data_IF_863025086649
#
_entry.id   IF_863025086649
#
_cell.length_a   1.000
_cell.length_b   1.000
_cell.length_c   1.000
_cell.angle_alpha   90.00
_cell.angle_beta   90.00
_cell.angle_gamma   90.00
#
_symmetry.space_group_name_H-M   'P 1'
#
loop_
_entity.id
_entity.type
_entity.pdbx_description
1 polymer ?
#
# COMPACT_ATOMS: atom_id res chain seq x y z
N UNK A 1 59.03 -47.72 -11.51
CA UNK A 1 57.66 -47.08 -11.04
C UNK A 1 56.27 -47.46 -11.77
N UNK A 2 55.17 -47.77 -11.33
CA UNK A 2 53.98 -48.05 -11.84
C UNK A 2 53.32 -46.48 -11.46
N UNK A 3 52.61 -46.29 -12.27
CA UNK A 3 51.94 -44.84 -12.49
C UNK A 3 50.48 -45.19 -11.98
N UNK A 4 49.72 -45.65 -10.96
CA UNK A 4 48.95 -46.01 -10.53
C UNK A 4 47.86 -44.74 -11.23
N UNK A 5 46.72 -45.00 -12.29
CA UNK A 5 45.63 -44.66 -12.77
C UNK A 5 44.44 -44.76 -11.88
N UNK A 6 44.56 -43.35 -11.02
CA UNK A 6 43.11 -43.15 -10.29
C UNK A 6 42.02 -42.89 -10.88
N UNK A 7 41.21 -43.27 -10.91
CA UNK A 7 39.64 -43.40 -11.28
C UNK A 7 39.32 -41.82 -10.60
N UNK A 8 38.25 -40.98 -11.32
CA UNK A 8 37.45 -40.41 -10.99
C UNK A 8 36.53 -40.52 -9.96
N UNK A 9 36.50 -40.03 -8.93
CA UNK A 9 35.23 -40.36 -7.83
C UNK A 9 33.64 -40.37 -8.49
N UNK A 10 32.79 -41.44 -8.42
CA UNK A 10 31.63 -41.18 -8.58
C UNK A 10 31.17 -40.21 -8.15
N UNK A 11 30.49 -39.03 -9.22
CA UNK A 11 29.29 -38.51 -9.03
C UNK A 11 28.38 -38.72 -7.91
N UNK A 12 27.96 -38.91 -6.91
CA UNK A 12 27.31 -39.01 -6.20
C UNK A 12 25.90 -37.93 -6.40
N UNK A 13 24.99 -38.13 -6.99
CA UNK A 13 24.00 -37.47 -7.85
C UNK A 13 23.19 -36.88 -6.45
N UNK A 14 23.46 -35.73 -6.67
CA UNK A 14 23.36 -35.01 -5.39
C UNK A 14 22.00 -34.49 -6.01
N UNK A 15 20.85 -35.33 -5.01
CA UNK A 15 19.68 -35.02 -5.49
C UNK A 15 18.55 -34.22 -5.68
N UNK A 16 18.33 -33.55 -6.44
CA UNK A 16 17.76 -32.18 -7.29
C UNK A 16 16.30 -31.56 -6.53
N UNK A 17 17.02 -30.50 -5.43
CA UNK A 17 15.96 -30.17 -4.15
C UNK A 17 15.02 -29.63 -4.97
N UNK A 18 13.74 -29.49 -4.97
CA UNK A 18 12.89 -28.39 -5.52
C UNK A 18 12.11 -27.79 -4.09
N UNK A 19 12.40 -26.46 -4.63
CA UNK A 19 11.41 -25.74 -3.70
C UNK A 19 10.09 -24.58 -4.54
N UNK A 20 9.17 -24.69 -3.46
CA UNK A 20 7.92 -24.10 -3.63
C UNK A 20 7.59 -22.59 -3.09
N UNK A 21 7.83 -21.91 -4.31
CA UNK A 21 7.68 -20.07 -3.94
C UNK A 21 6.34 -19.57 -3.63
N UNK A 22 5.56 -18.47 -4.92
CA UNK A 22 4.19 -17.55 -4.23
C UNK A 22 3.45 -18.87 -4.86
N UNK A 23 2.19 -18.33 -3.99
CA UNK A 23 0.83 -19.26 -4.60
C UNK A 23 0.27 -18.49 -4.98
N UNK A 24 -0.46 -18.28 -6.27
CA UNK A 24 -1.36 -17.76 -6.78
C UNK A 24 -2.98 -18.24 -6.42
N UNK A 25 -3.80 -17.43 -5.92
CA UNK A 25 -5.28 -17.93 -5.93
C UNK A 25 -6.24 -17.68 -6.77
N UNK A 26 -7.23 -18.42 -7.48
CA UNK A 26 -8.36 -17.56 -7.78
C UNK A 26 -9.65 -17.98 -7.65
N UNK A 27 -10.28 -16.72 -7.48
CA UNK A 27 -11.77 -16.34 -6.91
C UNK A 27 -11.70 -16.01 -5.06
N UNK A 28 -12.46 -16.90 -4.34
CA UNK A 28 -12.43 -17.12 -2.91
C UNK A 28 -11.59 -17.81 -2.23
N UNK A 29 -10.95 -18.80 -2.86
CA UNK A 29 -10.10 -19.89 -2.10
C UNK A 29 -8.65 -19.29 -1.43
N UNK A 30 -8.15 -19.27 0.07
CA UNK A 30 -7.35 -19.61 0.77
C UNK A 30 -5.92 -19.91 0.08
N UNK A 31 -4.92 -19.73 -0.08
CA UNK A 31 -3.70 -20.18 -0.58
C UNK A 31 -3.26 -21.61 0.60
N UNK A 32 -3.80 -21.61 1.55
CA UNK A 32 -3.62 -23.47 2.41
C UNK A 32 -4.39 -24.52 1.46
N UNK A 33 -5.44 -23.61 1.00
CA UNK A 33 -6.75 -24.51 0.53
C UNK A 33 -5.84 -25.10 -1.40
N UNK A 34 -5.77 -24.39 -1.90
CA UNK A 34 -4.74 -24.68 -3.04
C UNK A 34 -3.72 -25.36 -2.70
N UNK A 35 -2.67 -25.35 -1.64
CA UNK A 35 -1.23 -26.44 -1.37
C UNK A 35 -2.08 -27.07 -0.92
N UNK A 36 -2.99 -27.01 -0.32
CA UNK A 36 -3.54 -28.63 0.32
C UNK A 36 -4.28 -29.35 -0.88
N UNK A 37 -4.83 -29.12 -1.91
CA UNK A 37 -5.38 -29.93 -2.95
C UNK A 37 -3.97 -30.38 -3.18
N UNK A 38 -3.14 -29.58 -4.03
CA UNK A 38 -1.92 -30.15 -4.50
C UNK A 38 -1.26 -30.94 -4.39
N UNK A 39 -1.21 -30.94 -2.83
CA UNK A 39 -0.20 -31.73 -1.47
C UNK A 39 -1.58 -33.13 -1.44
N UNK A 40 -2.92 -33.76 -1.83
CA UNK A 40 -3.54 -34.31 -1.73
C UNK A 40 -3.53 -35.14 -3.22
N UNK A 41 -3.17 -34.54 -4.15
CA UNK A 41 -3.08 -34.91 -5.41
C UNK A 41 -2.09 -35.99 -5.36
N UNK A 42 -1.11 -36.35 -4.64
CA UNK A 42 -0.20 -37.08 -4.55
C UNK A 42 -0.59 -38.60 -3.84
N UNK A 43 0.13 -39.60 -4.83
CA UNK A 43 -0.29 -41.09 -4.35
C UNK A 43 0.49 -41.29 -2.79
N UNK A 44 -0.08 -42.11 -1.77
CA UNK A 44 0.65 -42.59 -0.36
C UNK A 44 2.53 -42.87 -0.86
N UNK A 45 2.76 -42.14 -0.03
CA UNK A 45 4.38 -42.76 0.12
C UNK A 45 5.04 -42.30 -1.47
N UNK A 46 4.42 -40.99 -1.96
CA UNK A 46 5.63 -41.13 -3.46
C UNK A 46 6.74 -39.96 -3.04
N UNK A 47 7.92 -40.47 -3.59
CA UNK A 47 9.16 -40.20 -3.59
C UNK A 47 9.30 -39.18 -4.91
N UNK A 48 8.25 -38.31 -5.71
CA UNK A 48 8.19 -37.36 -6.33
C UNK A 48 8.76 -35.99 -6.09
N UNK A 49 9.71 -35.76 -6.26
CA UNK A 49 10.40 -34.18 -5.28
C UNK A 49 9.43 -33.01 -4.99
N UNK A 50 8.67 -33.05 -6.39
CA UNK A 50 7.00 -32.32 -6.28
C UNK A 50 6.17 -32.56 -5.09
N UNK A 51 5.54 -33.94 -4.89
CA UNK A 51 4.76 -33.95 -3.88
C UNK A 51 6.01 -34.23 -2.65
N UNK A 52 7.01 -34.23 -2.19
CA UNK A 52 7.96 -34.29 -0.80
C UNK A 52 7.63 -32.61 -0.62
N UNK A 53 7.63 -31.84 -1.32
CA UNK A 53 7.80 -30.19 -1.28
C UNK A 53 6.81 -29.73 -0.87
N UNK A 54 5.52 -30.05 -1.60
CA UNK A 54 4.00 -30.02 -1.18
C UNK A 54 3.25 -30.54 -0.02
N UNK A 55 3.97 -31.87 -0.03
CA UNK A 55 3.32 -31.92 1.59
C UNK A 55 4.26 -31.75 2.96
N UNK A 56 5.51 -31.34 2.70
CA UNK A 56 6.88 -30.82 3.47
C UNK A 56 6.00 -29.25 3.83
N UNK A 57 5.83 -28.04 2.94
CA UNK A 57 5.10 -27.04 2.67
C UNK A 57 3.99 -26.91 3.70
N UNK A 58 3.29 -27.98 3.59
CA UNK A 58 1.84 -27.68 4.06
C UNK A 58 1.73 -28.14 5.56
N UNK A 59 2.66 -29.08 5.66
CA UNK A 59 2.74 -29.64 7.94
C UNK A 59 3.31 -28.52 8.22
N UNK A 60 4.61 -27.35 7.43
CA UNK A 60 5.46 -26.34 8.15
C UNK A 60 3.46 -25.19 8.00
N UNK A 61 3.08 -25.09 7.38
CA UNK A 61 2.26 -23.60 7.01
C UNK A 61 0.97 -24.22 7.63
N UNK A 62 0.53 -25.45 7.72
CA UNK A 62 -1.20 -25.33 8.13
C UNK A 62 -1.10 -27.53 8.31
N UNK A 63 -0.39 -27.47 9.96
CA UNK A 63 -0.32 -28.98 10.21
C UNK A 63 -2.20 -28.83 10.63
N UNK A 64 -2.90 -28.38 10.95
CA UNK A 64 -4.17 -27.73 10.97
C UNK A 64 -5.15 -28.83 9.82
N UNK A 65 -4.55 -28.89 8.63
CA UNK A 65 -5.40 -29.49 7.69
C UNK A 65 -4.40 -31.07 7.13
N UNK A 66 -5.03 -31.81 7.85
CA UNK A 66 -4.85 -33.60 7.22
C UNK A 66 -4.55 -33.87 5.99
N UNK A 67 -3.91 -34.41 5.20
CA UNK A 67 -4.02 -34.73 4.13
C UNK A 67 -4.61 -36.25 3.94
N UNK A 68 -5.87 -36.38 3.17
CA UNK A 68 -6.26 -37.78 2.98
C UNK A 68 -4.95 -38.57 2.07
N UNK A 69 -5.25 -40.11 2.47
CA UNK A 69 -4.97 -41.11 1.62
C UNK A 69 -5.34 -41.34 0.27
N UNK A 70 -4.23 -41.49 -0.83
CA UNK A 70 -4.72 -41.15 -2.14
C UNK A 70 -4.04 -42.57 -2.83
N UNK A 71 -5.09 -43.58 -2.74
CA UNK A 71 -4.59 -44.89 -3.24
C UNK A 71 -3.93 -44.87 -5.00
N UNK A 72 -3.15 -45.79 -5.35
CA UNK A 72 -2.61 -45.48 -6.45
C UNK A 72 -3.59 -45.70 -7.69
N UNK A 73 -4.18 -46.66 -7.55
CA UNK A 73 -5.86 -46.72 -8.65
C UNK A 73 -6.66 -45.41 -9.14
N UNK A 74 -6.17 -44.43 -8.09
CA UNK A 74 -6.93 -43.08 -8.26
C UNK A 74 -6.22 -42.12 -8.72
N UNK A 75 -5.30 -42.10 -9.19
CA UNK A 75 -4.33 -41.49 -9.94
C UNK A 75 -4.10 -41.71 -11.33
N UNK A 76 -4.80 -40.81 -12.04
CA UNK A 76 -4.25 -40.88 -13.32
C UNK A 76 -3.03 -40.17 -14.07
N UNK A 77 -2.09 -40.30 -14.26
CA UNK A 77 -0.53 -40.00 -14.49
C UNK A 77 -0.88 -38.64 -15.18
N UNK A 78 0.04 -37.94 -15.99
CA UNK A 78 0.13 -36.66 -16.72
C UNK A 78 1.08 -37.85 -17.97
N UNK A 79 0.57 -37.36 -18.97
CA UNK A 79 0.73 -38.11 -20.18
C UNK A 79 1.35 -36.86 -21.31
N UNK A 80 2.18 -37.43 -22.43
CA UNK A 80 2.71 -36.32 -22.77
C UNK A 80 1.66 -35.76 -24.30
N UNK A 81 0.69 -35.85 -24.45
CA UNK A 81 -0.46 -35.36 -24.89
C UNK A 81 -1.33 -34.64 -24.09
N UNK A 82 -1.37 -34.96 -22.67
CA UNK A 82 -1.97 -34.49 -21.49
C UNK A 82 -1.35 -34.07 -20.24
N UNK A 83 -0.57 -33.19 -20.52
CA UNK A 83 0.55 -32.56 -19.48
C UNK A 83 -0.25 -32.32 -18.04
N UNK A 84 -1.34 -32.71 -17.71
CA UNK A 84 -1.65 -33.28 -16.45
C UNK A 84 -1.99 -34.00 -15.61
N UNK A 85 -2.03 -34.37 -14.20
CA UNK A 85 -2.26 -35.74 -13.97
C UNK A 85 -3.81 -34.95 -13.46
N UNK A 86 -4.87 -36.28 -13.28
CA UNK A 86 -6.00 -36.26 -12.76
C UNK A 86 -5.60 -37.37 -11.22
N UNK A 87 -6.07 -36.56 -9.94
CA UNK A 87 -5.89 -37.50 -8.72
C UNK A 87 -7.86 -37.54 -8.15
N UNK A 88 -8.22 -38.90 -7.71
CA UNK A 88 -9.22 -38.65 -6.88
C UNK A 88 -9.07 -38.71 -5.63
N UNK A 89 -9.53 -37.90 -4.98
CA UNK A 89 -9.19 -37.75 -3.71
C UNK A 89 -10.62 -37.89 -2.86
N UNK A 90 -10.56 -38.57 -1.79
CA UNK A 90 -11.67 -38.84 -0.86
C UNK A 90 -11.66 -38.09 0.17
N UNK A 91 -12.27 -37.92 1.02
CA UNK A 91 -12.42 -37.39 2.24
C UNK A 91 -11.90 -35.80 2.24
N UNK A 92 -11.25 -35.22 1.61
CA UNK A 92 -11.09 -33.51 1.36
C UNK A 92 -11.57 -32.93 2.46
N UNK A 93 -10.98 -32.62 3.65
CA UNK A 93 -11.91 -31.60 4.62
C UNK A 93 -11.99 -30.15 4.04
N UNK A 94 -13.40 -29.64 4.27
CA UNK A 94 -14.01 -28.84 3.69
C UNK A 94 -14.10 -27.22 4.15
N UNK A 95 -13.76 -26.01 3.82
CA UNK A 95 -14.00 -24.73 4.53
C UNK A 95 -15.23 -24.61 5.45
N UNK A 96 -14.87 -24.38 6.49
CA UNK A 96 -16.03 -23.54 7.92
C UNK A 96 -16.77 -24.94 8.24
N UNK A 97 -15.60 -26.08 8.84
CA UNK A 97 -16.00 -27.50 9.63
C UNK A 97 -17.31 -27.87 8.55
N UNK A 98 -17.55 -27.64 7.70
CA UNK A 98 -18.50 -28.18 6.57
C UNK A 98 -18.38 -29.82 6.13
N UNK A 99 -17.85 -30.57 7.00
CA UNK A 99 -17.17 -31.75 6.55
C UNK A 99 -16.37 -31.91 6.03
N UNK A 100 -16.18 -33.10 5.32
CA UNK A 100 -15.19 -33.68 4.35
C UNK A 100 -15.61 -33.87 2.60
N UNK A 101 -15.37 -33.98 1.54
CA UNK A 101 -16.01 -34.63 0.56
C UNK A 101 -15.07 -34.32 -0.65
N UNK A 102 -15.73 -35.14 -1.62
CA UNK A 102 -14.60 -36.05 -2.71
C UNK A 102 -14.47 -35.27 -3.85
N UNK A 103 -13.23 -35.10 -4.28
CA UNK A 103 -12.99 -34.50 -5.59
C UNK A 103 -11.98 -34.99 -6.32
N UNK A 104 -12.11 -34.69 -7.67
CA UNK A 104 -10.95 -34.88 -8.71
C UNK A 104 -10.18 -33.41 -8.75
N UNK A 105 -8.95 -33.66 -8.35
CA UNK A 105 -7.78 -32.63 -8.51
C UNK A 105 -6.75 -32.96 -9.81
N UNK A 106 -7.07 -32.04 -10.62
CA UNK A 106 -6.41 -31.65 -11.87
C UNK A 106 -4.70 -30.96 -11.03
N UNK A 107 -3.76 -31.73 -11.69
CA UNK A 107 -2.47 -30.85 -11.80
C UNK A 107 -1.55 -31.02 -12.60
N UNK A 108 -1.00 -30.10 -13.34
CA UNK A 108 0.14 -29.92 -14.29
C UNK A 108 0.41 -28.70 -15.26
N UNK A 109 0.79 -28.38 -16.33
CA UNK A 109 0.63 -27.25 -16.59
C UNK A 109 -0.48 -26.47 -16.77
N UNK A 110 -0.09 -24.97 -16.75
CA UNK A 110 -0.73 -24.01 -16.20
C UNK A 110 -2.10 -23.54 -17.86
N UNK A 111 -0.49 -23.89 -19.07
CA UNK A 111 -1.84 -23.82 -20.28
C UNK A 111 -2.92 -24.95 -20.43
N UNK A 112 -2.16 -25.78 -19.91
CA UNK A 112 -3.29 -27.54 -20.51
C UNK A 112 -4.26 -27.30 -19.56
N UNK A 113 -4.09 -26.91 -18.50
CA UNK A 113 -5.11 -26.65 -17.17
C UNK A 113 -6.24 -25.75 -17.43
N UNK A 114 -5.61 -24.82 -17.81
CA UNK A 114 -6.79 -23.35 -17.95
C UNK A 114 -7.41 -23.72 -19.10
N UNK A 115 -7.16 -24.81 -20.34
CA UNK A 115 -8.14 -25.31 -21.66
C UNK A 115 -9.04 -26.26 -20.85
N UNK A 116 -8.84 -26.85 -19.84
CA UNK A 116 -9.99 -27.93 -19.36
C UNK A 116 -10.92 -27.14 -18.36
N UNK A 117 -10.24 -26.09 -17.58
CA UNK A 117 -11.62 -25.64 -17.02
C UNK A 117 -12.07 -24.47 -16.83
N UNK A 118 -13.21 -24.14 -15.95
CA UNK A 118 -13.93 -22.98 -16.28
C UNK A 118 -13.31 -21.73 -15.10
N UNK A 119 -13.09 -20.96 -15.74
CA UNK A 119 -11.92 -19.55 -15.18
C UNK A 119 -13.01 -18.42 -15.59
N UNK A 120 -12.94 -17.26 -14.71
CA UNK A 120 -13.90 -15.82 -15.08
C UNK A 120 -12.36 -15.41 -16.01
N UNK A 121 -12.93 -14.72 -17.16
CA UNK A 121 -11.92 -13.71 -17.90
C UNK A 121 -10.65 -12.77 -16.85
N UNK A 122 -11.34 -12.43 -15.85
CA UNK A 122 -10.20 -11.24 -14.95
C UNK A 122 -9.48 -12.42 -14.40
N UNK A 123 -9.97 -13.33 -13.51
CA UNK A 123 -8.82 -14.28 -13.10
C UNK A 123 -8.12 -14.69 -13.79
N UNK A 124 -8.23 -15.31 -15.64
CA UNK A 124 -7.57 -15.86 -16.41
C UNK A 124 -6.27 -14.63 -16.69
N UNK A 125 -6.62 -13.56 -17.03
CA UNK A 125 -5.86 -12.50 -17.34
C UNK A 125 -4.66 -12.39 -16.48
N UNK A 126 -5.07 -12.52 -15.65
CA UNK A 126 -3.86 -12.37 -14.34
C UNK A 126 -3.07 -13.12 -13.75
N UNK A 127 -4.02 -14.75 -13.73
CA UNK A 127 -3.23 -15.77 -13.48
C UNK A 127 -2.27 -16.03 -15.00
N UNK A 128 -2.50 -15.99 -16.36
CA UNK A 128 -1.82 -15.84 -17.02
C UNK A 128 -0.36 -14.71 -17.05
N UNK A 129 -0.46 -13.93 -16.83
CA UNK A 129 -0.03 -12.87 -17.00
C UNK A 129 0.80 -12.67 -15.32
N UNK A 130 0.48 -13.04 -14.17
CA UNK A 130 1.40 -14.08 -13.39
C UNK A 130 2.53 -14.76 -13.14
N UNK A 131 1.81 -15.78 -14.36
CA UNK A 131 2.24 -17.40 -14.40
C UNK A 131 3.49 -16.59 -15.18
N UNK A 132 3.75 -15.84 -16.90
CA UNK A 132 4.60 -15.51 -17.38
C UNK A 132 5.39 -15.00 -16.78
N UNK A 133 5.37 -13.81 -15.52
CA UNK A 133 6.49 -12.70 -14.53
C UNK A 133 7.09 -14.20 -13.59
N UNK A 134 6.27 -15.18 -13.37
CA UNK A 134 7.10 -16.33 -12.57
C UNK A 134 8.29 -16.92 -13.37
N UNK A 135 7.56 -17.17 -14.69
CA UNK A 135 8.18 -18.05 -15.41
C UNK A 135 9.61 -17.33 -15.78
N UNK A 136 9.62 -16.06 -16.29
CA UNK A 136 10.69 -15.63 -16.62
C UNK A 136 11.63 -15.09 -14.99
N UNK A 137 11.41 -15.54 -13.93
CA UNK A 137 11.91 -15.74 -13.00
C UNK A 137 12.95 -16.53 -12.64
N UNK A 138 12.48 -17.87 -13.17
CA UNK A 138 12.42 -19.23 -13.68
C UNK A 138 12.10 -20.27 -12.15
N UNK A 139 10.69 -19.32 -12.31
CA UNK A 139 9.98 -20.38 -11.29
C UNK A 139 9.08 -21.07 -12.39
N UNK A 140 8.16 -21.87 -12.47
CA UNK A 140 7.26 -23.40 -12.95
C UNK A 140 6.15 -23.16 -12.61
N UNK A 141 4.74 -22.75 -13.01
CA UNK A 141 3.76 -22.66 -12.19
C UNK A 141 3.38 -24.06 -12.25
N UNK A 142 2.93 -24.71 -11.40
CA UNK A 142 2.30 -25.96 -11.35
C UNK A 142 0.50 -25.77 -10.89
N UNK A 143 0.28 -25.87 -12.05
CA UNK A 143 -1.68 -24.95 -11.79
C UNK A 143 -2.84 -26.38 -11.23
N UNK A 144 -3.60 -26.10 -10.24
CA UNK A 144 -4.34 -26.56 -9.88
C UNK A 144 -5.76 -26.22 -9.78
N UNK A 145 -6.73 -27.65 -10.63
CA UNK A 145 -8.17 -27.01 -10.92
C UNK A 145 -8.74 -28.28 -10.02
N UNK A 146 -9.72 -28.06 -9.29
CA UNK A 146 -10.55 -29.57 -9.11
C UNK A 146 -11.96 -29.14 -9.33
N UNK A 147 -12.74 -30.60 -9.34
CA UNK A 147 -14.00 -31.00 -9.86
C UNK A 147 -14.41 -31.70 -8.80
N UNK A 148 -16.17 -31.09 -8.22
CA UNK A 148 -16.44 -31.99 -7.35
C UNK A 148 -17.33 -33.42 -7.70
N UNK A 149 -17.37 -34.24 -7.03
CA UNK A 149 -17.62 -36.06 -7.41
C UNK A 149 -18.72 -36.19 -6.49
N UNK A 150 -20.25 -35.92 -7.94
CA UNK A 150 -21.36 -36.10 -7.35
C UNK A 150 -21.71 -37.79 -7.03
N UNK A 151 -23.06 -37.87 -6.51
CA UNK A 151 -23.62 -39.21 -6.68
C UNK A 151 -23.90 -39.45 -7.86
N UNK A 152 -23.61 -41.15 -7.50
CA UNK A 152 -23.37 -41.91 -8.91
C UNK A 152 -21.96 -41.93 -9.22
N UNK A 153 -20.93 -41.59 -8.63
CA UNK A 153 -19.38 -41.35 -9.51
C UNK A 153 -19.17 -40.43 -10.62
N UNK A 154 -20.06 -38.92 -10.47
CA UNK A 154 -20.16 -38.12 -11.40
C UNK A 154 -19.40 -37.14 -11.50
N UNK A 155 -18.03 -37.11 -12.07
CA UNK A 155 -17.30 -35.64 -12.17
C UNK A 155 -18.35 -34.67 -12.50
N UNK A 156 -17.72 -33.45 -11.80
CA UNK A 156 -18.05 -32.12 -12.04
C UNK A 156 -17.63 -30.89 -13.13
N UNK A 157 -17.80 -30.11 -13.53
CA UNK A 157 -17.07 -28.85 -14.27
C UNK A 157 -15.63 -28.74 -13.58
N UNK A 158 -14.18 -29.10 -13.99
CA UNK A 158 -13.04 -28.47 -13.48
C UNK A 158 -13.85 -26.93 -13.03
N UNK A 159 -13.00 -26.54 -12.15
CA UNK A 159 -12.96 -25.14 -11.82
C UNK A 159 -11.66 -24.52 -11.16
N UNK A 160 -10.66 -23.77 -12.17
CA UNK A 160 -9.54 -22.81 -11.78
C UNK A 160 -9.28 -22.65 -9.93
N UNK A 161 -8.14 -23.02 -9.70
CA UNK A 161 -8.20 -23.03 -8.02
C UNK A 161 -7.39 -22.18 -8.22
N UNK A 162 -5.71 -21.95 -9.14
CA UNK A 162 -4.86 -21.55 -8.87
C UNK A 162 -3.78 -22.07 -9.50
N UNK A 163 -2.56 -21.44 -8.65
CA UNK A 163 -1.20 -22.36 -9.09
C UNK A 163 -0.40 -21.72 -8.17
N UNK A 164 0.86 -22.67 -8.20
CA UNK A 164 2.04 -23.00 -6.94
C UNK A 164 3.27 -22.66 -7.98
N UNK A 165 4.28 -22.20 -7.61
CA UNK A 165 5.34 -21.70 -7.92
C UNK A 165 6.07 -22.78 -7.36
N UNK A 166 6.72 -23.33 -8.91
CA UNK A 166 8.27 -24.48 -7.99
C UNK A 166 9.59 -24.14 -9.00
N UNK A 167 10.58 -24.54 -8.30
CA UNK A 167 11.74 -24.34 -9.29
C UNK A 167 12.61 -25.14 -8.74
N UNK A 168 13.68 -25.46 -9.26
CA UNK A 168 15.07 -26.01 -8.60
C UNK A 168 15.72 -25.17 -7.14
N UNK A 169 16.28 -25.95 -5.87
CA UNK A 169 16.67 -24.66 -5.51
C UNK A 169 18.41 -25.67 -5.78
N UNK A 170 18.75 -24.52 -5.92
CA UNK A 170 19.98 -24.33 -5.92
C UNK A 170 20.45 -23.95 -4.10
N UNK A 171 21.90 -25.16 -3.23
CA UNK A 171 21.29 -24.55 -2.10
C UNK A 171 21.73 -23.54 -1.31
N UNK A 172 22.44 -22.83 -2.17
CA UNK A 172 23.19 -21.39 -2.14
C UNK A 172 22.61 -20.66 -2.46
N UNK A 173 21.42 -20.59 -2.77
CA UNK A 173 20.57 -18.99 -3.78
C UNK A 173 19.00 -19.35 -2.86
N UNK A 174 18.75 -19.83 -1.85
CA UNK A 174 17.29 -19.68 -1.35
C UNK A 174 17.02 -19.08 -0.56
N UNK A 175 17.87 -18.74 0.62
CA UNK A 175 17.65 -17.70 1.35
C UNK A 175 17.59 -15.96 0.55
N UNK A 176 18.58 -16.14 -0.49
CA UNK A 176 18.56 -14.97 -1.47
C UNK A 176 17.38 -14.62 -2.24
N UNK A 177 17.03 -15.97 -2.88
CA UNK A 177 15.56 -16.03 -3.50
C UNK A 177 13.85 -15.96 -2.71
N UNK A 178 14.30 -16.34 -1.86
CA UNK A 178 13.27 -15.68 -1.13
C UNK A 178 12.95 -14.71 -0.54
N UNK A 179 14.18 -14.15 -0.36
CA UNK A 179 14.48 -12.66 0.35
C UNK A 179 14.28 -12.02 -1.06
N UNK A 180 14.37 -12.38 -2.37
CA UNK A 180 14.37 -11.82 -3.89
C UNK A 180 12.52 -12.43 -4.52
N UNK A 181 11.82 -12.94 -3.59
CA UNK A 181 10.19 -13.26 -3.69
C UNK A 181 9.70 -12.15 -3.90
N UNK A 182 9.20 -11.40 -5.10
CA UNK A 182 8.48 -10.49 -5.14
C UNK A 182 7.28 -10.29 -4.92
N UNK A 183 6.95 -11.70 -4.13
CA UNK A 183 5.00 -11.19 -3.90
C UNK A 183 5.47 -11.55 -2.07
N UNK A 184 6.23 -11.69 -1.82
CA UNK A 184 6.93 -10.95 -0.42
C UNK A 184 6.56 -9.63 -0.02
N UNK A 185 5.80 -9.29 1.02
CA UNK A 185 6.03 -7.80 1.36
C UNK A 185 6.94 -6.76 1.80
N UNK A 186 7.59 -6.44 1.34
CA UNK A 186 8.49 -5.21 2.53
C UNK A 186 7.97 -4.19 3.19
N UNK A 187 8.05 -4.27 4.49
CA UNK A 187 7.07 -2.84 5.12
C UNK A 187 8.86 -1.94 5.07
N UNK A 188 8.03 -0.39 4.19
CA UNK A 188 9.23 0.46 4.10
C UNK A 188 8.94 1.51 5.24
N UNK A 189 9.47 1.91 6.46
CA UNK A 189 9.53 3.00 7.04
C UNK A 189 9.57 3.97 6.07
N UNK A 190 8.76 5.07 5.90
CA UNK A 190 8.37 5.84 4.74
C UNK A 190 8.58 7.64 5.69
N UNK A 191 7.84 7.51 6.48
CA UNK A 191 7.33 8.21 7.19
C UNK A 191 8.05 8.31 9.39
N UNK A 192 8.93 9.15 9.25
CA UNK A 192 10.03 9.63 10.24
C UNK A 192 8.67 9.61 11.74
N UNK A 193 8.62 9.35 12.88
CA UNK A 193 7.48 10.17 14.28
C UNK A 193 7.63 11.31 13.72
N UNK A 194 8.42 12.18 14.31
CA UNK A 194 8.79 13.38 14.05
C UNK A 194 7.63 14.54 12.89
N UNK A 195 7.94 13.65 11.72
CA UNK A 195 6.90 14.23 10.23
C UNK A 195 5.53 13.73 10.63
N UNK A 196 5.02 13.21 11.51
CA UNK A 196 3.87 12.54 11.95
C UNK A 196 3.22 13.57 12.97
N UNK A 197 3.92 13.18 13.94
CA UNK A 197 3.83 14.39 15.14
C UNK A 197 3.37 15.94 13.88
N UNK A 198 4.17 16.20 13.47
CA UNK A 198 4.11 17.61 12.98
C UNK A 198 3.22 17.67 12.11
N UNK A 199 2.61 16.35 10.97
CA UNK A 199 1.35 16.80 10.13
C UNK A 199 0.14 16.97 11.36
N UNK A 200 0.01 16.00 12.34
CA UNK A 200 -0.87 15.92 13.03
C UNK A 200 -1.33 17.23 13.86
N UNK A 201 -0.32 17.41 14.22
CA UNK A 201 -0.12 18.93 15.16
C UNK A 201 -0.36 20.24 14.22
N UNK A 202 -0.74 20.09 12.76
CA UNK A 202 -1.05 21.12 11.98
C UNK A 202 -2.05 21.13 11.54
N UNK A 203 -3.04 19.83 11.52
CA UNK A 203 -4.38 19.61 11.27
C UNK A 203 -5.05 19.65 12.07
N UNK A 204 -5.05 19.46 13.69
CA UNK A 204 -5.81 20.09 15.07
C UNK A 204 -5.03 21.47 14.92
N UNK A 205 -4.54 21.98 14.35
CA UNK A 205 -4.14 23.75 14.58
C UNK A 205 -5.36 24.25 13.53
N UNK A 206 -5.28 23.34 12.17
CA UNK A 206 -6.10 23.79 11.11
C UNK A 206 -7.22 24.19 11.66
N UNK A 207 -7.99 22.67 12.26
CA UNK A 207 -9.12 22.29 12.34
C UNK A 207 -10.09 23.94 13.26
N UNK A 208 -8.77 23.42 14.57
CA UNK A 208 -9.45 24.50 15.47
C UNK A 208 -9.33 26.63 15.21
N UNK A 209 -8.04 26.76 13.99
CA UNK A 209 -7.89 28.09 14.13
C UNK A 209 -9.75 28.33 12.52
N UNK A 210 -9.67 27.40 11.89
CA UNK A 210 -10.77 27.56 11.07
C UNK A 210 -12.37 27.65 11.88
N UNK A 211 -12.61 27.05 12.54
CA UNK A 211 -13.72 26.99 13.30
C UNK A 211 -13.93 28.11 13.81
N UNK A 212 -12.77 28.61 14.66
CA UNK A 212 -12.57 29.75 15.72
C UNK A 212 -12.74 30.87 14.51
N UNK A 213 -11.86 30.83 13.60
CA UNK A 213 -11.91 32.06 12.99
C UNK A 213 -12.97 32.40 11.93
N UNK A 214 -14.10 31.09 11.32
CA UNK A 214 -15.34 31.70 10.82
C UNK A 214 -16.42 32.29 11.85
N UNK A 215 -16.01 31.44 13.10
CA UNK A 215 -17.04 32.04 14.17
C UNK A 215 -16.61 33.97 14.68
N UNK A 216 -15.67 33.91 14.32
CA UNK A 216 -14.92 35.55 14.44
C UNK A 216 -15.49 36.04 12.63
N UNK A 217 -15.48 35.92 11.15
CA UNK A 217 -16.06 36.37 10.91
C UNK A 217 -17.17 36.85 10.36
N UNK A 218 -18.57 35.55 11.00
CA UNK A 218 -19.57 35.69 10.56
C UNK A 218 -19.98 34.68 12.09
N UNK A 219 -20.50 35.43 13.20
CA UNK A 219 -20.72 34.98 14.41
C UNK A 219 -22.69 34.41 14.23
N UNK A 220 -22.79 33.55 14.03
CA UNK A 220 -23.86 32.38 13.70
C UNK A 220 -24.15 31.65 14.53
N UNK A 221 -23.39 31.51 15.98
CA UNK A 221 -23.51 30.58 16.83
C UNK A 221 -23.56 31.13 18.09
N UNK A 222 -24.30 30.94 19.31
CA UNK A 222 -24.29 31.44 20.60
C UNK A 222 -25.24 32.38 20.83
N UNK A 223 -25.18 32.45 22.29
CA UNK A 223 -26.16 33.95 23.20
C UNK A 223 -25.82 35.28 22.07
N UNK A 224 -26.79 35.77 21.20
CA UNK A 224 -26.32 37.02 20.32
C UNK A 224 -26.28 38.24 21.85
N UNK A 225 -25.62 39.11 21.85
CA UNK A 225 -25.53 39.76 22.85
C UNK A 225 -26.47 40.34 23.28
N UNK A 226 -26.73 39.92 24.77
CA UNK A 226 -28.17 40.08 25.00
C UNK A 226 -28.16 41.66 25.68
N UNK A 227 -28.92 42.26 25.30
CA UNK A 227 -29.00 43.86 25.57
C UNK A 227 -29.36 43.99 27.59
N UNK A 228 -29.09 42.63 28.19
CA UNK A 228 -29.48 42.57 29.68
C UNK A 228 -28.22 43.11 29.76
N UNK A 229 -27.88 43.99 30.49
CA UNK A 229 -26.59 44.60 31.13
C UNK A 229 -26.43 43.45 32.35
N UNK A 230 -26.95 42.82 32.94
CA UNK A 230 -26.68 41.66 34.21
C UNK A 230 -25.85 40.84 33.69
N UNK A 231 -25.85 40.35 32.81
CA UNK A 231 -24.79 39.30 32.27
C UNK A 231 -24.55 39.08 30.84
N UNK A 232 -23.31 40.37 30.60
CA UNK A 232 -23.10 40.23 28.87
C UNK A 232 -22.60 38.87 28.70
N UNK A 233 -22.40 38.00 27.95
CA UNK A 233 -22.06 36.91 27.39
C UNK A 233 -20.43 36.97 26.91
N UNK A 234 -19.37 36.14 27.40
CA UNK A 234 -18.09 36.31 26.81
C UNK A 234 -17.99 35.53 25.96
N UNK A 235 -18.54 34.89 25.28
CA UNK A 235 -18.27 33.96 24.28
C UNK A 235 -17.44 34.11 23.35
N UNK A 236 -17.63 35.07 22.79
CA UNK A 236 -16.77 35.79 21.48
C UNK A 236 -15.34 36.11 22.41
N UNK A 237 -15.82 36.71 23.75
CA UNK A 237 -13.74 36.72 24.16
C UNK A 237 -13.31 35.05 24.36
N UNK A 238 -14.07 34.03 24.53
CA UNK A 238 -13.59 32.93 24.42
C UNK A 238 -13.06 32.45 23.16
N UNK A 239 -13.84 32.47 22.28
CA UNK A 239 -13.74 32.37 20.79
C UNK A 239 -12.04 33.06 20.59
N UNK A 240 -11.99 33.92 20.52
CA UNK A 240 -10.96 34.51 20.02
C UNK A 240 -9.82 34.04 20.83
N UNK A 241 -9.31 34.32 22.21
CA UNK A 241 -8.31 33.88 23.17
C UNK A 241 -7.91 32.14 22.79
N UNK A 242 -8.98 31.06 22.13
CA UNK A 242 -8.58 30.33 21.75
C UNK A 242 -8.02 30.10 20.20
N UNK A 243 -8.57 31.62 19.30
CA UNK A 243 -7.74 30.96 18.08
C UNK A 243 -6.49 31.81 18.24
N UNK A 244 -6.36 32.76 18.95
CA UNK A 244 -4.87 33.69 18.96
C UNK A 244 -3.95 32.86 19.56
N UNK A 245 -4.17 31.55 20.82
CA UNK A 245 -3.51 30.90 21.02
C UNK A 245 -3.30 29.66 20.52
N UNK A 246 -4.05 29.08 19.72
CA UNK A 246 -4.02 28.32 18.48
C UNK A 246 -2.63 28.99 17.26
N UNK A 247 -3.14 30.23 17.11
CA UNK A 247 -2.33 30.75 16.35
C UNK A 247 -1.03 30.58 16.64
N UNK A 248 -0.50 31.39 17.79
CA UNK A 248 0.60 31.02 18.46
C UNK A 248 1.57 29.99 18.52
N UNK A 249 1.05 29.10 19.10
CA UNK A 249 1.07 27.72 18.60
C UNK A 249 1.51 26.92 17.24
N UNK A 250 0.76 27.04 16.17
CA UNK A 250 1.04 27.30 14.86
C UNK A 250 1.82 27.49 14.49
N UNK A 251 2.34 29.01 14.93
CA UNK A 251 2.87 29.33 14.40
C UNK A 251 4.77 29.03 14.99
N UNK A 252 4.64 28.58 16.52
CA UNK A 252 5.82 27.62 16.82
C UNK A 252 6.34 26.51 16.28
N UNK A 253 4.90 25.77 15.55
CA UNK A 253 5.18 24.74 14.32
C UNK A 253 5.48 24.50 13.38
N UNK A 254 5.10 25.76 13.10
CA UNK A 254 5.68 26.53 12.03
C UNK A 254 7.27 26.70 11.64
N UNK A 255 7.57 27.39 13.12
CA UNK A 255 9.12 27.87 13.08
C UNK A 255 9.80 26.79 13.62
N UNK A 256 9.17 25.54 13.98
CA UNK A 256 10.04 24.10 13.92
C UNK A 256 10.33 23.27 12.60
N UNK A 257 8.94 24.16 11.75
CA UNK A 257 9.36 23.21 10.27
C UNK A 257 10.28 23.60 9.70
N UNK A 258 10.63 25.34 9.51
CA UNK A 258 11.27 26.00 8.97
C UNK A 258 12.94 25.07 9.17
N UNK A 259 13.51 25.77 10.70
CA UNK A 259 14.53 24.78 11.54
C UNK A 259 14.65 23.54 10.84
N UNK A 260 13.55 22.62 10.87
CA UNK A 260 13.58 21.39 9.98
C UNK A 260 14.45 21.30 8.69
N UNK A 261 13.33 22.05 8.03
CA UNK A 261 13.57 22.31 6.43
C UNK A 261 14.94 22.84 6.19
N UNK A 262 16.22 23.14 6.67
CA UNK A 262 17.75 23.53 6.48
C UNK A 262 18.53 22.22 7.46
N UNK A 263 17.83 21.95 8.72
CA UNK A 263 19.28 21.03 9.42
C UNK A 263 18.59 19.69 9.64
N UNK A 264 17.37 19.11 9.16
CA UNK A 264 16.58 17.78 9.28
C UNK A 264 17.98 16.71 8.47
N UNK A 265 18.19 15.44 9.01
CA UNK A 265 18.79 14.66 8.52
C UNK A 265 18.09 13.78 7.58
N UNK A 266 16.52 13.99 7.61
CA UNK A 266 15.41 13.19 7.41
C UNK A 266 15.18 13.92 5.29
N UNK A 267 15.24 13.58 4.72
CA UNK A 267 15.48 13.53 3.34
C UNK A 267 13.94 14.60 2.98
N UNK A 268 12.99 13.86 3.37
CA UNK A 268 11.89 14.09 3.10
C UNK A 268 11.29 15.18 4.35
N UNK A 269 11.96 15.84 4.93
CA UNK A 269 11.86 17.04 5.59
C UNK A 269 12.28 18.46 5.37
N UNK A 270 13.60 17.88 4.31
CA UNK A 270 14.56 19.22 3.64
C UNK A 270 13.88 20.10 2.61
N UNK A 271 14.25 21.06 2.49
CA UNK A 271 13.31 22.08 1.29
C UNK A 271 13.77 21.97 -0.11
N UNK A 272 15.02 21.37 -0.15
CA UNK A 272 14.77 20.64 -1.52
C UNK A 272 13.77 19.55 -2.23
N UNK A 273 13.39 18.99 -1.33
CA UNK A 273 12.00 18.21 -1.44
C UNK A 273 10.58 18.98 -1.62
N UNK A 274 10.32 20.20 -1.30
CA UNK A 274 9.54 21.17 -1.88
C UNK A 274 9.50 21.64 -3.14
N UNK A 275 10.18 21.17 -3.99
CA UNK A 275 10.13 21.68 -5.34
C UNK A 275 10.31 20.08 -6.19
N UNK A 276 9.53 19.72 -6.54
CA UNK A 276 9.57 18.65 -7.65
C UNK A 276 10.31 19.13 -9.29
N UNK A 277 10.00 19.98 -9.44
CA UNK A 277 10.17 20.58 -10.89
C UNK A 277 11.79 20.39 -11.28
N UNK A 278 12.46 19.86 -11.63
CA UNK A 278 13.81 20.22 -11.66
C UNK A 278 14.52 19.54 -13.01
N UNK A 279 14.04 18.52 -13.49
CA UNK A 279 14.30 18.17 -14.59
C UNK A 279 12.77 18.26 -15.34
N UNK A 280 13.10 17.93 -16.63
CA UNK A 280 12.26 17.87 -18.18
C UNK A 280 11.11 16.44 -18.15
N UNK A 281 11.73 15.48 -17.20
CA UNK A 281 11.44 14.45 -17.15
C UNK A 281 10.04 14.66 -15.81
N UNK A 282 10.26 15.51 -14.86
CA UNK A 282 9.85 15.64 -13.78
C UNK A 282 8.31 16.55 -14.42
N UNK A 283 8.11 17.66 -15.25
CA UNK A 283 7.03 17.77 -15.94
C UNK A 283 6.19 17.17 -16.86
N UNK A 284 7.20 16.22 -17.39
CA UNK A 284 6.33 15.00 -18.63
C UNK A 284 5.68 13.88 -17.35
N UNK A 285 6.10 13.66 -16.06
CA UNK A 285 5.32 12.71 -15.14
C UNK A 285 4.56 13.58 -14.03
N UNK A 286 4.49 15.20 -13.95
CA UNK A 286 3.45 15.76 -13.54
C UNK A 286 2.39 15.86 -14.65
N UNK A 287 2.60 15.88 -15.69
CA UNK A 287 1.41 15.69 -17.06
C UNK A 287 0.46 14.57 -16.56
N UNK A 288 1.48 13.43 -16.62
CA UNK A 288 1.05 12.11 -16.70
C UNK A 288 0.32 11.90 -15.42
N UNK A 289 0.19 11.87 -13.83
CA UNK A 289 -0.20 11.99 -12.58
C UNK A 289 -1.03 12.72 -12.91
N UNK A 290 -1.35 13.91 -13.62
CA UNK A 290 -2.45 15.06 -13.66
C UNK A 290 -3.40 14.52 -14.53
N UNK A 291 -3.13 13.48 -15.32
CA UNK A 291 -3.72 13.01 -16.59
C UNK A 291 -4.41 12.07 -15.94
N UNK A 292 -3.75 10.82 -15.16
CA UNK A 292 -4.19 10.13 -14.39
C UNK A 292 -4.99 10.18 -13.18
N UNK A 293 -5.48 11.22 -12.67
CA UNK A 293 -6.62 11.93 -11.88
C UNK A 293 -7.41 12.40 -12.45
N UNK A 294 -7.24 13.09 -13.46
CA UNK A 294 -8.54 13.73 -14.62
C UNK A 294 -9.25 12.37 -15.18
N UNK A 295 -8.67 11.16 -15.15
CA UNK A 295 -9.30 10.13 -15.88
C UNK A 295 -8.62 10.23 -17.78
N UNK A 296 -8.13 10.99 -17.58
CA UNK A 296 -7.56 11.00 -19.30
C UNK A 296 -6.49 9.72 -19.70
N UNK A 297 -6.01 9.48 -18.53
CA UNK A 297 -4.48 7.86 -18.78
C UNK A 297 -5.02 7.01 -17.25
N UNK A 298 -5.17 5.62 -17.76
CA UNK A 298 -5.37 4.43 -17.42
C UNK A 298 -4.35 4.63 -16.56
N UNK A 299 -2.96 4.58 -16.39
CA UNK A 299 -1.88 4.33 -15.51
C UNK A 299 -0.98 5.59 -14.83
N UNK A 300 -1.03 5.71 -13.82
CA UNK A 300 0.46 6.73 -13.43
C UNK A 300 1.35 6.06 -13.21
N UNK A 301 2.53 6.88 -13.03
CA UNK A 301 4.07 6.28 -12.44
C UNK A 301 3.67 5.83 -10.63
N UNK A 302 4.42 4.79 -10.79
CA UNK A 302 4.81 4.57 -9.25
C UNK A 302 5.44 5.78 -8.56
N UNK A 303 5.19 6.25 -7.40
CA UNK A 303 5.83 7.32 -6.49
C UNK A 303 5.88 6.19 -5.03
N UNK A 304 7.10 6.59 -4.38
CA UNK A 304 7.11 5.50 -2.97
C UNK A 304 6.43 6.89 -1.83
N UNK A 305 7.01 8.15 -2.66
CA UNK A 305 6.44 9.37 -1.12
C UNK A 305 6.07 9.80 -1.51
N UNK A 306 6.30 10.86 -2.78
CA UNK A 306 5.44 11.86 -3.08
C UNK A 306 5.40 12.35 -4.83
N UNK A 307 4.76 12.16 -5.74
CA UNK A 307 4.42 12.75 -7.01
C UNK A 307 4.38 13.97 -6.76
N UNK A 308 4.66 14.29 -7.95
CA UNK A 308 5.33 15.71 -8.04
C UNK A 308 3.77 16.63 -7.79
N UNK A 309 2.40 16.10 -8.00
CA UNK A 309 1.37 17.15 -7.91
C UNK A 309 1.10 17.20 -6.38
N UNK A 310 1.81 16.42 -5.66
CA UNK A 310 1.43 16.01 -4.25
C UNK A 310 2.32 17.46 -3.57
N UNK A 311 4.10 17.04 -4.19
CA UNK A 311 5.11 18.00 -3.41
C UNK A 311 4.41 19.27 -4.02
N UNK A 312 3.83 19.47 -5.00
CA UNK A 312 2.93 21.02 -5.70
C UNK A 312 2.31 21.85 -4.78
N UNK A 313 1.15 20.62 -3.97
CA UNK A 313 0.25 20.63 -3.13
C UNK A 313 0.73 21.05 -1.82
N UNK A 314 1.62 20.67 -1.19
CA UNK A 314 1.88 20.43 0.22
C UNK A 314 3.16 22.08 0.04
N UNK A 315 3.87 22.44 -1.24
CA UNK A 315 4.71 23.85 -1.75
C UNK A 315 3.39 25.37 -1.32
N UNK A 316 2.30 24.99 -2.20
CA UNK A 316 1.08 25.80 -2.23
C UNK A 316 0.41 25.56 -0.65
N UNK A 317 -0.07 24.69 0.26
CA UNK A 317 -0.25 24.65 1.92
C UNK A 317 1.05 25.08 2.44
N UNK A 318 2.28 25.25 2.01
CA UNK A 318 3.41 26.14 3.17
C UNK A 318 3.05 27.36 2.75
N UNK A 319 2.97 28.03 1.48
CA UNK A 319 2.73 29.40 0.88
C UNK A 319 1.63 29.60 2.15
N UNK A 320 0.28 29.13 1.52
CA UNK A 320 -0.80 29.73 2.37
C UNK A 320 -0.83 29.86 3.58
N UNK A 321 -0.21 28.55 4.25
CA UNK A 321 -0.08 28.82 5.60
C UNK A 321 1.05 30.00 6.50
N UNK A 322 1.99 30.49 5.33
CA UNK A 322 3.25 31.16 5.83
C UNK A 322 2.05 32.79 5.63
N UNK A 323 1.59 33.14 4.68
CA UNK A 323 -0.24 34.17 4.33
C UNK A 323 -0.60 34.05 5.70
N UNK A 324 -1.15 33.16 5.88
CA UNK A 324 -2.24 32.96 6.67
C UNK A 324 -1.43 33.57 7.96
N UNK A 325 -0.33 32.82 8.82
CA UNK A 325 0.33 33.47 9.70
C UNK A 325 0.88 34.86 9.57
N UNK A 326 1.36 35.27 8.83
CA UNK A 326 1.43 36.88 8.52
C UNK A 326 0.27 37.71 8.47
N UNK A 327 -0.29 37.42 7.79
CA UNK A 327 -1.83 38.17 8.26
C UNK A 327 -2.49 38.29 9.50
N UNK A 328 -2.21 36.87 10.10
CA UNK A 328 -2.86 36.80 11.39
C UNK A 328 -2.08 37.57 12.19
N UNK A 329 -1.39 38.01 12.44
CA UNK A 329 -0.15 38.80 13.05
C UNK A 329 -0.11 39.73 12.85
N UNK A 330 -0.46 40.26 11.51
CA UNK A 330 -0.61 41.65 11.25
C UNK A 330 -2.16 42.36 11.84
N UNK A 331 -3.21 41.25 11.91
CA UNK A 331 -4.05 41.64 12.71
C UNK A 331 -4.21 42.05 14.27
N UNK A 332 -3.58 41.29 14.54
CA UNK A 332 -3.24 40.59 15.97
C UNK A 332 -2.15 42.14 16.48
N UNK A 333 -0.75 42.19 15.73
CA UNK A 333 -0.27 43.70 16.06
C UNK A 333 -0.95 44.88 15.98
N UNK A 334 -1.82 45.09 15.74
CA UNK A 334 -2.59 46.41 14.98
C UNK A 334 -2.78 47.10 17.01
N UNK A 335 -3.40 46.16 17.58
CA UNK A 335 -3.40 46.32 19.29
C UNK A 335 -2.00 46.96 19.56
N UNK A 336 -0.71 46.07 19.28
CA UNK A 336 0.46 46.51 19.98
C UNK A 336 1.03 47.56 19.25
N UNK A 337 0.56 47.96 18.08
CA UNK A 337 1.62 48.32 17.05
C UNK A 337 2.57 49.76 17.90
N UNK A 338 2.43 50.56 19.06
CA UNK A 338 2.73 51.62 19.69
C UNK A 338 3.79 50.77 20.70
N UNK A 339 4.01 49.20 21.18
CA UNK A 339 4.07 49.13 22.18
C UNK A 339 5.74 48.55 21.80
N UNK A 340 5.98 48.34 20.14
CA UNK A 340 7.35 48.10 20.12
C UNK A 340 7.73 48.61 18.57
N UNK A 341 8.88 48.08 18.15
CA UNK A 341 9.05 48.38 16.56
C UNK A 341 9.18 47.20 16.00
N UNK A 342 8.87 45.93 16.58
CA UNK A 342 8.43 44.67 15.49
C UNK A 342 7.05 45.02 15.11
N UNK A 343 6.24 45.07 16.42
CA UNK A 343 4.89 45.60 15.92
C UNK A 343 4.28 46.60 15.25
N UNK A 344 5.36 47.24 15.17
CA UNK A 344 5.28 48.35 14.08
C UNK A 344 5.48 48.31 13.06
N UNK A 345 6.18 47.23 12.84
CA UNK A 345 6.55 46.66 11.26
C UNK A 345 5.24 45.46 10.64
N UNK A 346 5.17 44.81 11.81
CA UNK A 346 3.97 43.64 11.43
C UNK A 346 3.06 44.47 11.23
N UNK A 347 2.57 45.07 11.54
CA UNK A 347 0.90 45.81 11.56
C UNK A 347 0.94 46.99 10.60
N UNK A 348 2.30 47.31 9.84
CA UNK A 348 1.97 48.20 8.39
C UNK A 348 1.43 47.83 7.39
N UNK A 349 1.08 46.87 7.25
CA UNK A 349 0.29 46.53 6.10
C UNK A 349 -0.98 46.79 5.83
N UNK A 350 -1.92 46.85 7.34
CA UNK A 350 -2.71 47.62 7.67
C UNK A 350 -2.90 49.24 7.16
N UNK A 351 -1.84 49.85 7.70
CA UNK A 351 -1.94 51.24 7.41
C UNK A 351 -2.03 51.05 5.94
N UNK A 352 -1.44 50.19 5.27
CA UNK A 352 -1.40 50.47 3.21
C UNK A 352 -2.36 49.95 2.53
N UNK A 353 -3.21 48.85 3.29
CA UNK A 353 -4.24 47.84 2.76
C UNK A 353 -5.74 48.19 3.44
N UNK A 354 -5.92 49.28 4.43
CA UNK A 354 -6.69 49.22 5.48
C UNK A 354 -7.21 47.75 6.11
N UNK A 355 -7.68 47.85 7.46
CA UNK A 355 -8.05 46.79 8.33
C UNK A 355 -9.08 45.94 7.58
N UNK A 356 -10.06 46.34 7.17
CA UNK A 356 -11.03 45.64 6.02
C UNK A 356 -10.43 44.74 4.58
N UNK A 357 -9.85 45.49 4.22
CA UNK A 357 -9.60 44.20 3.07
C UNK A 357 -8.26 43.26 3.72
N UNK A 358 -7.83 43.60 4.94
CA UNK A 358 -6.83 42.64 5.21
C UNK A 358 -7.43 41.58 6.15
N UNK A 359 -8.16 42.20 6.14
CA UNK A 359 -9.77 40.72 6.77
C UNK A 359 -10.27 39.91 6.34
N UNK A 360 -10.55 40.35 4.76
CA UNK A 360 -11.53 40.13 3.80
C UNK A 360 -9.84 38.86 3.47
N UNK A 361 -8.77 39.19 3.32
CA UNK A 361 -7.63 38.93 2.41
C UNK A 361 -7.57 37.24 3.65
N UNK A 362 -7.18 37.42 4.79
CA UNK A 362 -7.19 36.40 5.58
C UNK A 362 -8.43 35.53 5.73
N UNK A 363 -8.93 35.83 5.29
CA UNK A 363 -10.68 34.90 5.69
C UNK A 363 -10.54 34.39 3.92
N UNK A 364 -10.11 34.87 3.06
CA UNK A 364 -10.33 34.39 1.27
C UNK A 364 -9.30 32.92 1.56
N UNK A 365 -7.72 33.37 2.41
CA UNK A 365 -6.71 32.45 2.80
C UNK A 365 -7.51 31.36 3.44
N UNK A 366 -8.13 31.64 4.59
CA UNK A 366 -8.46 30.37 5.18
C UNK A 366 -9.73 29.56 4.24
N UNK A 367 -10.42 30.12 3.32
CA UNK A 367 -11.24 29.53 2.27
C UNK A 367 -10.06 28.20 1.08
N UNK A 368 -9.33 28.79 0.84
CA UNK A 368 -8.13 28.50 0.00
C UNK A 368 -7.65 26.97 0.71
N UNK A 369 -7.32 26.90 1.80
CA UNK A 369 -6.92 26.29 2.57
C UNK A 369 -7.78 25.65 2.92
N UNK A 370 -9.07 25.71 2.73
CA UNK A 370 -10.44 24.32 3.28
C UNK A 370 -10.71 23.77 1.82
N UNK A 371 -10.76 24.06 0.39
CA UNK A 371 -10.28 23.60 -0.70
C UNK A 371 -9.15 22.50 -0.81
N UNK A 372 -8.51 23.15 -0.13
CA UNK A 372 -7.25 22.07 -0.26
C UNK A 372 -7.18 20.97 0.75
N UNK A 373 -7.78 21.07 1.87
CA UNK A 373 -7.73 19.96 2.94
C UNK A 373 -8.92 19.01 2.22
N UNK A 374 -10.07 19.45 1.92
CA UNK A 374 -11.38 18.66 0.86
C UNK A 374 -10.63 17.74 -0.08
N UNK A 375 -9.63 18.66 -1.17
CA UNK A 375 -9.28 18.06 -2.16
C UNK A 375 -8.22 16.58 -1.67
N UNK A 376 -7.16 16.94 -0.82
CA UNK A 376 -6.29 16.42 0.11
C UNK A 376 -6.96 14.96 0.33
N UNK A 377 -7.87 15.25 1.28
CA UNK A 377 -8.64 13.78 1.82
C UNK A 377 -9.08 13.30 0.93
N UNK A 378 -9.81 13.18 -0.30
CA UNK A 378 -10.27 13.12 -1.54
C UNK A 378 -9.33 11.85 -1.96
N UNK A 379 -8.11 12.99 -2.07
CA UNK A 379 -7.11 12.35 -3.37
C UNK A 379 -6.61 11.22 -2.07
N UNK A 380 -6.29 11.37 -0.88
CA UNK A 380 -5.88 10.35 -0.41
C UNK A 380 -6.67 9.22 0.19
N UNK A 381 -8.09 9.26 0.34
CA UNK A 381 -9.22 8.22 0.21
C UNK A 381 -9.06 7.39 -1.17
N UNK A 382 -8.95 7.86 -1.88
CA UNK A 382 -9.13 7.62 -3.35
C UNK A 382 -7.76 6.70 -3.94
N UNK A 383 -6.60 7.13 -3.49
CA UNK A 383 -5.42 6.57 -3.74
C UNK A 383 -5.05 5.31 -2.82
N UNK A 384 -5.70 5.06 -1.65
CA UNK A 384 -5.76 4.19 -0.83
C UNK A 384 -6.81 3.41 -1.24
N UNK A 385 -8.48 3.45 -1.61
CA UNK A 385 -9.30 2.74 -2.32
C UNK A 385 -8.14 1.86 -3.89
N UNK A 386 -8.14 2.97 -4.39
CA UNK A 386 -8.02 2.50 -5.96
C UNK A 386 -6.46 1.70 -6.05
N UNK A 387 -5.30 2.13 -5.75
CA UNK A 387 -4.55 1.88 -5.94
C UNK A 387 -3.32 0.93 -4.31
N UNK A 388 -4.25 1.00 -3.46
CA UNK A 388 -3.39 0.27 -2.42
C UNK A 388 -2.21 0.63 -2.21
N UNK A 389 -1.83 1.63 -2.47
CA UNK A 389 -0.86 2.40 -1.71
C UNK A 389 -0.18 2.62 -0.20
N UNK A 390 -1.71 2.39 1.08
CA UNK A 390 -1.42 2.32 2.06
C UNK A 390 -0.96 3.87 2.57
N UNK A 391 -1.39 4.99 2.05
CA UNK A 391 -1.04 6.44 2.36
C UNK A 391 -1.57 7.02 3.76
N UNK A 392 -2.55 6.70 4.03
CA UNK A 392 -3.31 6.76 4.90
C UNK A 392 -2.78 6.27 6.21
N UNK A 393 -2.77 4.88 5.95
CA UNK A 393 -2.10 4.15 6.87
C UNK A 393 -1.18 4.58 7.28
N UNK A 394 0.05 4.97 6.72
CA UNK A 394 1.46 5.04 6.97
C UNK A 394 1.72 6.48 7.63
N UNK A 395 0.57 7.25 7.36
CA UNK A 395 0.48 8.52 8.15
C UNK A 395 0.05 8.54 9.26
N UNK A 396 -0.62 7.44 9.79
CA UNK A 396 -0.52 6.84 11.39
C UNK A 396 0.37 6.23 11.64
N UNK A 397 1.01 4.71 11.27
CA UNK A 397 2.06 3.93 11.69
C UNK A 397 3.74 4.39 11.32
N UNK A 398 3.70 5.21 10.29
CA UNK A 398 4.81 5.32 9.82
C UNK A 398 5.44 3.96 8.91
N UNK A 399 4.59 3.58 8.36
CA UNK A 399 5.36 2.32 7.13
C UNK A 399 4.47 2.40 6.20
N UNK A 400 4.94 1.75 4.94
CA UNK A 400 4.11 1.31 3.77
C UNK A 400 4.45 0.05 3.25
N UNK A 401 3.51 -0.97 2.85
CA UNK A 401 3.53 -2.18 2.47
C UNK A 401 3.82 -2.29 1.30
N UNK A 402 4.97 -2.60 0.58
CA UNK A 402 5.02 -2.55 -1.21
C UNK A 402 5.65 -4.32 -0.93
N UNK A 403 5.34 -4.47 -2.26
CA UNK A 403 5.72 -5.49 -3.04
C UNK A 403 7.45 -5.45 -3.68
N UNK A 404 7.84 -6.60 -3.20
CA UNK A 404 9.68 -6.53 -3.26
C UNK A 404 10.16 -6.76 -4.66
N UNK A 405 10.43 -6.11 -5.36
CA UNK A 405 10.93 -5.66 -6.61
C UNK A 405 10.34 -4.53 -7.50
N UNK A 406 9.16 -4.21 -6.46
CA UNK A 406 8.79 -2.64 -6.87
C UNK A 406 9.68 -1.79 -7.94
N UNK A 407 9.57 -0.71 -8.30
CA UNK A 407 11.02 0.28 -9.07
C UNK A 407 9.93 1.49 -8.90
N UNK A 408 9.69 2.21 -7.66
CA UNK A 408 9.10 3.90 -7.75
C UNK A 408 10.32 4.37 -8.04
N UNK A 409 9.61 5.38 -8.68
CA UNK A 409 10.46 6.75 -9.55
C UNK A 409 11.31 7.70 -8.84
N UNK A 410 10.82 7.49 -7.36
CA UNK A 410 11.52 8.38 -6.42
C UNK A 410 12.52 7.78 -5.33
N UNK A 411 12.73 6.20 -6.01
CA UNK A 411 12.95 5.10 -4.56
C UNK A 411 13.97 4.47 -5.63
N UNK A 412 15.39 3.51 -5.37
CA UNK A 412 15.92 2.45 -5.63
C UNK A 412 14.71 0.97 -5.56
N UNK A 413 15.00 0.29 -6.45
CA UNK A 413 14.38 -1.02 -6.29
C UNK A 413 14.04 -1.83 -4.87
N UNK A 414 12.82 -1.61 -4.63
CA UNK A 414 12.45 -2.48 -2.70
C UNK A 414 12.97 -3.81 -3.07
N UNK A 415 13.78 -3.66 -2.22
CA UNK A 415 14.74 -5.75 -2.11
C UNK A 415 13.85 -6.54 -1.49
#
# INVERSE_FOLDING_TARGET
>A
MTVDEQAAPAAEQAALKLTAGSIFTAGKMNVGRVLAMAAAAAPAGSTDPVDVVLAGRLADERDDIALPTVADGDVDPARMDRRYSLTRVHDLQLPGGKGTGDFVVMRGDLASVLKECKISREDRAVAVKNADLSSRRGFRPLAVASAPVGEGDTVGAFTFQGYIELRSANPAGFADDVAASPDSWARVNLWSASLRLQHWSNVLAIVVLSLTGYLIMDPFFGPSATNDVQSPGYLMGWVRVIHFTTAFIWLVIGAARVVSAFRSRDRYLRWPTLWPLKKKEDVKNLGAVVGHYLFIRKHAPLYLAHNPLQQLGYTGMYVLGAIQMVTGLTLYGMVHKNSSWFWGIVSTPVDWFGITNVRVFHAIVMFLIWAFVILHIYLAVRSDSLERHGGISSMINGGVWLRRGSKPVDSPKIG
#
